data_IF_380740901217
#
_entry.id   IF_380740901217
#
_cell.length_a   1.000
_cell.length_b   1.000
_cell.length_c   1.000
_cell.angle_alpha   90.00
_cell.angle_beta   90.00
_cell.angle_gamma   90.00
#
_symmetry.space_group_name_H-M   'P 1'
#
loop_
_entity.id
_entity.type
_entity.pdbx_description
1 polymer ?
#
# COMPACT_ATOMS: atom_id res chain seq x y z
N UNK A 1 7.36 -17.13 38.44
CA UNK A 1 7.20 -16.52 37.26
C UNK A 1 5.68 -17.25 36.98
N UNK A 2 4.89 -16.03 37.26
CA UNK A 2 3.58 -16.54 37.00
C UNK A 2 2.44 -15.98 35.82
N UNK A 3 2.07 -16.37 34.71
CA UNK A 3 0.57 -16.22 34.44
C UNK A 3 0.58 -14.95 33.46
N UNK A 4 -0.11 -15.15 32.50
CA UNK A 4 -1.37 -14.11 31.50
C UNK A 4 -2.11 -13.26 32.46
N UNK A 5 -2.39 -12.05 31.82
CA UNK A 5 -3.70 -11.47 31.53
C UNK A 5 -4.23 -10.37 32.12
N UNK A 6 -4.69 -9.56 31.21
CA UNK A 6 -4.17 -7.80 31.42
C UNK A 6 -4.05 -7.48 29.79
N UNK A 7 -4.81 -8.08 28.85
CA UNK A 7 -5.91 -7.39 28.43
C UNK A 7 -5.85 -6.28 27.41
N UNK A 8 -5.49 -6.48 26.35
CA UNK A 8 -5.77 -4.94 25.46
C UNK A 8 -6.25 -3.78 26.16
N UNK A 9 -4.77 -2.57 26.02
CA UNK A 9 -4.75 -1.45 26.93
C UNK A 9 -5.30 -0.17 26.17
N UNK A 10 -6.70 -0.90 26.24
CA UNK A 10 -7.68 -0.07 26.05
C UNK A 10 -7.43 1.44 25.51
N UNK A 11 -8.49 1.48 24.34
CA UNK A 11 -8.83 2.66 23.33
C UNK A 11 -9.09 3.83 24.01
N UNK A 12 -8.99 3.89 25.57
CA UNK A 12 -9.25 5.05 26.26
C UNK A 12 -8.13 6.19 26.24
N UNK A 13 -6.51 5.08 26.18
CA UNK A 13 -5.30 6.00 26.42
C UNK A 13 -5.11 6.38 25.33
N UNK A 14 -5.71 6.24 24.43
CA UNK A 14 -5.88 6.85 22.61
C UNK A 14 -6.55 8.24 22.73
N UNK A 15 -7.48 8.53 23.30
CA UNK A 15 -8.79 9.27 23.24
C UNK A 15 -7.99 10.74 23.84
N UNK A 16 -7.03 10.46 25.06
CA UNK A 16 -6.30 11.77 25.41
C UNK A 16 -5.03 12.26 25.31
N UNK A 17 -4.57 11.67 24.00
CA UNK A 17 -3.49 12.13 23.30
C UNK A 17 -3.51 13.29 22.06
N UNK A 18 -4.45 14.16 22.51
CA UNK A 18 -4.56 15.42 21.15
C UNK A 18 -3.94 15.38 20.13
N UNK A 19 -5.35 13.87 19.11
CA UNK A 19 -5.11 13.80 18.32
C UNK A 19 -5.74 14.46 17.06
N UNK A 20 -5.61 15.87 17.40
CA UNK A 20 -6.57 16.91 16.87
C UNK A 20 -6.16 18.09 16.76
N UNK A 21 -4.33 17.74 16.28
CA UNK A 21 -3.67 19.17 15.54
C UNK A 21 -3.48 18.57 13.64
N UNK A 22 -4.38 18.86 13.34
CA UNK A 22 -4.99 18.85 11.91
C UNK A 22 -4.49 17.20 11.17
N UNK A 23 -5.47 16.69 10.60
CA UNK A 23 -5.48 15.58 10.05
C UNK A 23 -5.35 15.39 8.65
N UNK A 24 -4.09 15.76 8.33
CA UNK A 24 -2.68 15.95 7.57
C UNK A 24 -1.84 14.39 7.31
N UNK A 25 -1.28 13.89 5.89
CA UNK A 25 -0.73 12.84 5.89
C UNK A 25 0.49 12.77 6.59
N UNK A 26 0.53 11.72 7.38
CA UNK A 26 2.23 12.23 8.17
C UNK A 26 3.37 11.96 6.94
N UNK A 27 3.29 11.82 5.74
CA UNK A 27 4.22 11.65 4.50
C UNK A 27 4.57 12.33 3.58
N UNK A 28 2.92 13.52 3.77
CA UNK A 28 3.12 14.68 2.57
C UNK A 28 3.06 16.28 3.18
N UNK A 29 2.24 15.57 4.42
CA UNK A 29 1.62 17.17 5.14
C UNK A 29 0.85 18.11 4.45
N UNK A 30 0.00 17.53 3.57
CA UNK A 30 -0.49 18.70 2.60
C UNK A 30 -1.98 18.16 2.62
N UNK A 31 -1.97 17.19 2.43
CA UNK A 31 -3.75 16.20 2.13
C UNK A 31 -4.43 15.65 3.63
N UNK A 32 -6.04 15.92 4.00
CA UNK A 32 -5.98 14.85 5.26
C UNK A 32 -6.31 13.44 4.42
N UNK A 33 -5.73 12.58 5.60
CA UNK A 33 -4.94 11.66 5.45
C UNK A 33 -6.33 11.00 5.19
N UNK A 34 -6.07 9.92 4.25
CA UNK A 34 -7.34 8.63 3.76
C UNK A 34 -6.55 7.42 3.04
N UNK A 35 -7.56 6.45 3.36
CA UNK A 35 -6.72 5.19 2.63
C UNK A 35 -6.09 5.24 1.51
N UNK A 36 -7.15 5.83 0.58
CA UNK A 36 -7.07 6.46 -0.63
C UNK A 36 -5.74 7.53 -1.04
N UNK A 37 -5.79 8.48 -0.17
CA UNK A 37 -4.76 9.38 -0.24
C UNK A 37 -3.40 8.46 -0.01
N UNK A 38 -3.12 7.79 1.04
CA UNK A 38 -1.76 7.14 1.69
C UNK A 38 -1.79 5.87 -0.01
N UNK A 39 -2.70 5.58 -0.44
CA UNK A 39 -2.53 4.18 -1.45
C UNK A 39 -2.11 5.24 -3.09
N UNK A 40 -2.94 6.38 -3.19
CA UNK A 40 -3.21 6.69 -4.81
C UNK A 40 -2.72 7.99 -4.79
N UNK A 41 -3.01 9.03 -4.20
CA UNK A 41 -2.54 10.69 -4.30
C UNK A 41 -1.78 11.24 -3.69
N UNK A 42 -1.11 10.54 -2.49
CA UNK A 42 -0.07 11.06 -2.15
C UNK A 42 0.99 11.13 -2.33
N UNK A 43 1.73 12.33 -2.55
CA UNK A 43 2.69 12.91 -3.57
C UNK A 43 3.87 11.18 -3.34
N UNK A 44 4.19 10.90 -2.27
CA UNK A 44 5.03 9.36 -1.76
C UNK A 44 4.66 8.60 -3.27
N UNK A 45 3.41 8.47 -2.79
CA UNK A 45 2.33 6.89 -3.64
C UNK A 45 2.73 7.50 -4.99
N UNK A 46 2.54 8.53 -5.84
CA UNK A 46 2.40 9.09 -6.79
C UNK A 46 4.21 8.54 -7.55
N UNK A 47 5.08 8.97 -6.52
CA UNK A 47 6.39 9.11 -6.91
C UNK A 47 6.67 7.29 -7.21
N UNK A 48 6.26 6.41 -6.03
CA UNK A 48 6.54 4.92 -6.31
C UNK A 48 5.33 4.48 -7.30
N UNK A 49 4.42 5.00 -7.81
CA UNK A 49 3.72 4.77 -8.94
C UNK A 49 4.42 4.90 -9.97
N UNK A 50 5.22 6.42 -10.19
CA UNK A 50 5.36 6.50 -11.69
C UNK A 50 7.06 6.17 -11.82
N UNK A 51 7.42 5.78 -10.35
CA UNK A 51 8.88 4.83 -10.55
C UNK A 51 9.00 3.97 -10.94
N UNK A 52 8.05 2.95 -11.08
CA UNK A 52 7.91 1.58 -11.42
C UNK A 52 7.63 1.81 -12.91
N UNK A 53 8.90 1.75 -13.83
CA UNK A 53 8.70 2.25 -15.19
C UNK A 53 8.51 0.72 -15.94
N UNK A 54 8.44 -0.15 -15.48
CA UNK A 54 8.04 -1.72 -16.25
C UNK A 54 7.41 -2.03 -16.78
N UNK A 55 5.64 -1.40 -16.53
CA UNK A 55 4.91 -2.52 -16.20
C UNK A 55 3.39 -2.19 -16.89
N UNK A 56 2.53 -3.48 -17.47
CA UNK A 56 1.74 -3.47 -17.57
C UNK A 56 0.54 -3.26 -16.06
N UNK A 57 0.88 -2.19 -15.76
CA UNK A 57 -0.10 -1.98 -14.50
C UNK A 57 -0.32 -0.36 -14.76
N UNK A 58 -1.78 -0.01 -15.03
CA UNK A 58 -2.48 1.12 -14.71
C UNK A 58 -2.15 2.03 -13.46
N UNK A 59 -1.04 2.76 -13.65
CA UNK A 59 -1.47 3.59 -11.98
C UNK A 59 -2.72 4.09 -11.83
N UNK A 60 -3.17 4.45 -10.53
CA UNK A 60 -4.07 5.17 -10.08
C UNK A 60 -4.27 6.99 -10.96
N UNK A 61 -5.44 7.31 -11.49
CA UNK A 61 -5.24 8.42 -12.11
C UNK A 61 -6.28 9.51 -10.98
N UNK A 62 -5.99 10.63 -11.10
CA UNK A 62 -6.74 11.79 -9.62
C UNK A 62 -8.30 12.06 -9.45
N UNK A 63 -8.67 10.90 -10.68
CA UNK A 63 -10.21 10.48 -10.72
C UNK A 63 -11.10 9.54 -9.89
N UNK A 64 -9.84 8.35 -10.09
CA UNK A 64 -10.86 7.55 -9.72
C UNK A 64 -10.82 6.88 -8.36
N UNK A 65 -12.09 6.25 -8.02
CA UNK A 65 -11.78 5.69 -6.72
C UNK A 65 -11.21 4.39 -6.71
N UNK A 66 -10.44 4.11 -5.04
CA UNK A 66 -9.76 2.81 -5.23
C UNK A 66 -10.58 1.25 -5.57
N UNK A 67 -11.99 1.75 -5.53
CA UNK A 67 -12.97 0.61 -6.33
C UNK A 67 -12.91 0.72 -7.43
N UNK A 68 -12.80 1.74 -7.67
CA UNK A 68 -13.39 2.42 -9.38
C UNK A 68 -11.97 1.76 -10.21
N UNK A 69 -10.57 2.06 -9.71
CA UNK A 69 -9.41 1.71 -10.21
C UNK A 69 -9.18 0.07 -10.33
N UNK A 70 -9.44 -0.28 -9.05
CA UNK A 70 -9.43 -2.04 -8.78
C UNK A 70 -10.38 -2.38 -10.14
N UNK A 71 -11.50 -2.62 -9.70
CA UNK A 71 -12.54 -2.85 -11.12
C UNK A 71 -12.31 -2.43 -12.20
N UNK A 72 -11.60 -1.38 -12.87
CA UNK A 72 -11.00 -1.36 -14.21
C UNK A 72 -10.46 -2.23 -14.29
N UNK A 73 -8.90 -2.45 -12.98
CA UNK A 73 -7.48 -3.38 -13.61
C UNK A 73 -8.50 -5.05 -13.97
N UNK A 74 -9.29 -5.18 -13.42
CA UNK A 74 -10.13 -6.53 -13.58
C UNK A 74 -10.99 -6.78 -14.32
N UNK A 75 -11.52 -5.65 -14.93
CA UNK A 75 -12.39 -5.76 -15.69
C UNK A 75 -12.26 -5.39 -17.24
N UNK A 76 -11.10 -6.17 -18.44
CA UNK A 76 -10.83 -6.03 -19.72
C UNK A 76 -9.02 -4.87 -19.91
N UNK A 77 -8.88 -4.23 -19.18
CA UNK A 77 -7.66 -3.48 -19.21
C UNK A 77 -6.50 -4.29 -20.13
N UNK A 78 -6.37 -5.91 -19.93
CA UNK A 78 -5.44 -6.58 -20.39
C UNK A 78 -5.55 -7.73 -21.50
N UNK A 79 -4.74 -7.55 -22.08
CA UNK A 79 -5.12 -8.59 -23.06
C UNK A 79 -4.90 -9.96 -22.73
N UNK A 80 -4.70 -10.47 -21.44
CA UNK A 80 -4.83 -12.23 -20.86
C UNK A 80 -5.02 -12.52 -19.86
N UNK A 81 -5.68 -13.09 -19.61
CA UNK A 81 -6.33 -13.71 -17.65
C UNK A 81 -4.70 -13.48 -17.01
N UNK A 82 -3.50 -14.14 -17.46
CA UNK A 82 -2.43 -14.40 -17.43
C UNK A 82 -1.81 -13.02 -16.35
N UNK A 83 -1.93 -11.86 -17.54
CA UNK A 83 -1.50 -10.99 -17.85
C UNK A 83 -2.29 -9.84 -16.90
N UNK A 84 -3.33 -9.81 -16.87
CA UNK A 84 -4.63 -9.24 -15.88
C UNK A 84 -4.12 -9.96 -14.03
N UNK A 85 -4.00 -10.78 -14.42
CA UNK A 85 -3.72 -11.75 -12.65
C UNK A 85 -2.01 -11.44 -12.18
N UNK A 86 -1.15 -10.76 -13.08
CA UNK A 86 0.31 -10.42 -12.88
C UNK A 86 -0.29 -9.25 -12.38
N UNK A 87 -0.95 -8.01 -12.94
CA UNK A 87 -0.80 -6.94 -12.65
C UNK A 87 -1.93 -7.04 -11.23
N UNK A 88 -2.80 -7.14 -11.44
CA UNK A 88 -4.02 -6.76 -10.09
C UNK A 88 -2.90 -7.67 -8.60
N UNK A 89 -2.11 -8.77 -8.95
CA UNK A 89 -1.32 -9.13 -7.95
C UNK A 89 -0.50 -8.03 -7.31
N UNK A 90 0.38 -7.59 -8.17
CA UNK A 90 1.71 -6.42 -8.09
C UNK A 90 0.81 -5.37 -7.67
N UNK A 91 -0.40 -5.21 -8.24
CA UNK A 91 -0.65 -3.90 -7.90
C UNK A 91 -1.48 -4.16 -6.46
N UNK A 92 -1.59 -5.48 -5.41
CA UNK A 92 -2.07 -4.97 -4.11
C UNK A 92 -0.61 -5.33 -3.50
N UNK A 93 0.58 -6.06 -3.89
CA UNK A 93 1.98 -6.10 -3.25
C UNK A 93 2.32 -4.46 -2.97
N UNK A 94 2.27 -3.76 -3.74
CA UNK A 94 2.64 -2.05 -3.93
C UNK A 94 1.69 -1.35 -3.11
N UNK A 95 0.50 -1.77 -2.90
CA UNK A 95 -0.45 -0.76 -2.19
C UNK A 95 -0.42 -1.48 -0.47
N UNK A 96 0.13 -2.74 -0.35
CA UNK A 96 0.55 -3.60 0.70
C UNK A 96 1.97 -2.59 1.78
N UNK A 97 3.04 -2.09 0.68
CA UNK A 97 4.22 -1.49 0.97
C UNK A 97 4.07 -0.15 1.40
N UNK A 98 3.02 0.50 0.23
CA UNK A 98 2.97 1.98 0.68
C UNK A 98 2.12 2.00 2.16
N UNK A 99 0.86 0.82 2.31
CA UNK A 99 0.35 1.13 3.75
C UNK A 99 1.85 1.00 4.49
N UNK A 100 2.55 -0.05 4.41
CA UNK A 100 3.37 -0.75 5.56
C UNK A 100 4.26 0.89 5.66
N UNK A 101 4.90 1.49 4.85
CA UNK A 101 6.18 2.61 4.62
C UNK A 101 5.40 3.78 5.53
N UNK A 102 3.79 4.07 4.87
CA UNK A 102 3.42 4.88 5.64
C UNK A 102 3.23 4.58 7.34
N UNK A 103 3.06 3.36 7.84
CA UNK A 103 2.89 2.80 9.29
C UNK A 103 4.22 2.98 9.87
N UNK A 104 5.54 2.59 9.24
CA UNK A 104 6.61 2.63 9.99
C UNK A 104 7.26 3.65 10.05
N UNK A 105 6.62 4.61 9.16
CA UNK A 105 7.21 6.20 9.04
C UNK A 105 6.15 6.82 10.81
N UNK A 106 4.84 6.19 10.85
CA UNK A 106 4.17 7.05 11.78
C UNK A 106 4.48 6.13 12.95
N UNK A 107 4.47 4.75 13.05
CA UNK A 107 4.69 4.20 14.39
C UNK A 107 6.42 3.78 14.91
N UNK A 108 7.25 3.75 13.93
CA UNK A 108 8.79 3.31 13.88
C UNK A 108 9.63 4.51 13.27
N UNK A 109 8.98 5.51 13.04
CA UNK A 109 9.84 6.41 12.73
C UNK A 109 11.00 6.26 11.70
N UNK A 110 10.28 5.36 10.58
CA UNK A 110 11.25 4.78 9.38
C UNK A 110 10.96 5.89 8.37
N UNK A 111 11.46 6.57 7.94
CA UNK A 111 11.57 7.26 6.35
C UNK A 111 11.82 6.43 5.18
N UNK A 112 11.00 5.40 4.73
CA UNK A 112 11.16 4.32 3.58
C UNK A 112 11.06 5.19 2.51
N UNK A 113 11.58 5.38 1.35
CA UNK A 113 11.86 6.18 0.25
C UNK A 113 10.62 4.89 -0.92
N UNK A 114 10.40 6.45 -1.74
CA UNK A 114 9.70 5.88 -2.86
C UNK A 114 10.02 4.03 -4.04
N UNK A 115 11.40 4.38 -3.91
CA UNK A 115 12.50 3.07 -4.50
C UNK A 115 12.33 1.97 -3.33
N UNK A 116 12.41 2.08 -2.14
CA UNK A 116 12.81 1.22 -1.38
C UNK A 116 11.15 0.10 -1.49
N UNK A 117 10.05 1.36 -1.48
CA UNK A 117 8.28 0.77 -1.46
C UNK A 117 8.76 -0.70 -2.59
N UNK A 118 8.93 0.25 -4.23
CA UNK A 118 9.23 -0.50 -5.57
C UNK A 118 9.67 -1.80 -5.21
N UNK A 119 10.32 -1.75 -4.65
CA UNK A 119 11.71 -2.69 -4.71
C UNK A 119 11.38 -3.88 -3.76
N UNK A 120 10.57 -3.68 -2.69
CA UNK A 120 10.27 -4.59 -1.68
C UNK A 120 8.84 -5.30 -2.50
N UNK A 121 7.95 -4.23 -2.99
CA UNK A 121 6.57 -4.87 -3.69
C UNK A 121 7.51 -5.54 -4.84
N UNK A 122 8.50 -5.54 -5.71
CA UNK A 122 8.74 -6.11 -6.74
C UNK A 122 9.03 -7.66 -5.99
N UNK A 123 10.21 -7.19 -5.57
CA UNK A 123 10.78 -9.01 -4.74
C UNK A 123 9.62 -10.06 -4.26
N UNK A 124 8.52 -9.21 -3.31
CA UNK A 124 7.80 -9.85 -2.63
C UNK A 124 6.53 -10.74 -3.90
N UNK A 125 6.75 -9.88 -4.59
CA UNK A 125 5.76 -10.36 -6.03
C UNK A 125 6.07 -11.48 -6.61
N UNK A 126 7.34 -11.52 -6.89
CA UNK A 126 8.30 -12.04 -7.71
C UNK A 126 8.68 -13.33 -6.72
N UNK A 127 8.39 -13.54 -5.47
CA UNK A 127 8.62 -14.89 -4.62
C UNK A 127 7.51 -15.54 -4.63
N UNK A 128 6.15 -14.32 -4.89
CA UNK A 128 4.87 -15.44 -4.79
C UNK A 128 4.70 -15.86 -6.04
N UNK A 129 4.75 -15.46 -6.99
CA UNK A 129 4.61 -15.63 -8.53
C UNK A 129 5.23 -17.11 -8.47
N UNK A 130 6.87 -17.26 -8.20
CA UNK A 130 7.80 -18.46 -8.16
C UNK A 130 7.24 -19.49 -7.49
N UNK A 131 6.81 -18.87 -6.33
CA UNK A 131 5.71 -20.13 -5.44
C UNK A 131 4.45 -20.69 -6.48
N UNK A 132 3.70 -20.01 -6.72
CA UNK A 132 2.71 -20.53 -7.69
C UNK A 132 2.51 -21.49 -8.69
N UNK A 133 3.99 -20.91 -9.42
CA UNK A 133 4.10 -21.85 -10.37
C UNK A 133 4.91 -23.26 -10.31
N UNK A 134 5.57 -23.47 -8.69
CA UNK A 134 5.87 -24.38 -8.66
C UNK A 134 5.05 -25.32 -7.95
N UNK A 135 4.38 -24.83 -7.49
CA UNK A 135 3.36 -25.61 -6.79
C UNK A 135 2.03 -25.81 -7.96
N UNK A 136 1.95 -25.47 -9.10
CA UNK A 136 1.70 -25.98 -10.65
C UNK A 136 1.89 -27.09 -11.36
N UNK A 137 3.46 -27.37 -11.22
CA UNK A 137 4.21 -28.17 -11.66
C UNK A 137 4.39 -29.69 -10.86
#
# INVERSE_FOLDING_TARGET
MRCCAGGVGVCEALVNRQMTIEGKCWRCGSVMESVEHVLMYCLFARVAWLGFVFSFVIPPTDFLTFHQWIDKLATNVYPSKAIQRKAVSFVAFMCWYLWKARNDFYFDNVNSSPSNVIRCADRAWHDYFNAIESNAS
#
